data_IF_376248280089
#
_entry.id   IF_376248280089
#
_cell.length_a   1.000
_cell.length_b   1.000
_cell.length_c   1.000
_cell.angle_alpha   90.00
_cell.angle_beta   90.00
_cell.angle_gamma   90.00
#
_symmetry.space_group_name_H-M   'P 1'
#
loop_
_entity.id
_entity.type
_entity.pdbx_description
1 polymer ?
#
# COMPACT_ATOMS: atom_id res chain seq x y z
N UNK A 1 4.26 -20.26 -9.55
CA UNK A 1 4.05 -19.17 -8.30
C UNK A 1 3.43 -20.01 -6.69
N UNK A 2 4.10 -19.46 -6.13
CA UNK A 2 4.00 -19.72 -4.56
C UNK A 2 2.23 -19.29 -3.70
N UNK A 3 1.12 -20.02 -3.34
CA UNK A 3 0.18 -19.40 -2.79
C UNK A 3 0.05 -18.14 -1.99
N UNK A 4 1.59 -18.00 -1.15
CA UNK A 4 1.89 -16.63 -0.58
C UNK A 4 1.36 -15.74 -1.01
N UNK A 5 2.35 -15.85 -2.83
CA UNK A 5 2.44 -14.55 -3.56
C UNK A 5 1.39 -14.55 -4.42
N UNK A 6 0.53 -15.70 -4.62
CA UNK A 6 -0.97 -15.72 -5.59
C UNK A 6 -2.03 -14.70 -4.09
N UNK A 7 -1.75 -15.26 -2.82
CA UNK A 7 -2.58 -14.09 -2.60
C UNK A 7 -2.62 -12.73 -2.20
N UNK A 8 -0.98 -12.80 -2.38
CA UNK A 8 -0.51 -11.30 -2.30
C UNK A 8 -0.57 -10.64 -3.40
N UNK A 9 -0.34 -11.30 -4.57
CA UNK A 9 -1.01 -10.53 -5.88
C UNK A 9 -2.53 -10.26 -5.81
N UNK A 10 -3.05 -10.84 -5.71
CA UNK A 10 -4.78 -10.98 -5.33
C UNK A 10 -4.75 -9.88 -4.60
N UNK A 11 -4.56 -9.80 -3.10
CA UNK A 11 -4.87 -8.32 -2.16
C UNK A 11 -4.48 -7.14 -2.75
N UNK A 12 -3.47 -7.09 -3.78
CA UNK A 12 -2.77 -5.87 -4.57
C UNK A 12 -3.62 -5.59 -5.71
N UNK A 13 -4.22 -6.71 -6.75
CA UNK A 13 -5.07 -5.89 -7.41
C UNK A 13 -6.31 -5.85 -6.91
N UNK A 14 -7.23 -6.53 -5.77
CA UNK A 14 -8.21 -5.92 -5.00
C UNK A 14 -8.29 -4.46 -4.81
N UNK A 15 -6.68 -3.80 -4.01
CA UNK A 15 -6.54 -2.89 -3.35
C UNK A 15 -6.71 -1.57 -4.45
N UNK A 16 -6.30 -2.21 -5.78
CA UNK A 16 -5.94 -1.27 -7.05
C UNK A 16 -7.28 -1.09 -7.94
N UNK A 17 -8.10 -2.10 -7.58
CA UNK A 17 -9.54 -2.05 -8.13
C UNK A 17 -10.65 -1.08 -7.25
N UNK A 18 -10.37 -1.38 -5.86
CA UNK A 18 -11.21 -0.33 -4.32
C UNK A 18 -10.79 1.05 -4.96
N UNK A 19 -9.06 1.25 -5.22
CA UNK A 19 -8.90 2.49 -5.35
C UNK A 19 -9.89 3.46 -6.77
N UNK A 20 -9.21 2.85 -7.91
CA UNK A 20 -9.82 2.79 -8.89
C UNK A 20 -11.30 3.62 -8.92
N UNK A 21 -12.02 2.43 -8.36
CA UNK A 21 -13.62 2.34 -7.96
C UNK A 21 -14.03 3.53 -7.25
N UNK A 22 -13.22 3.69 -6.08
CA UNK A 22 -13.81 4.89 -5.19
C UNK A 22 -12.99 6.39 -5.72
N UNK A 23 -11.96 5.97 -6.54
CA UNK A 23 -11.26 7.10 -6.82
C UNK A 23 -12.84 8.10 -7.86
N UNK A 24 -12.98 6.82 -9.17
CA UNK A 24 -14.04 7.58 -9.60
C UNK A 24 -15.26 8.48 -9.10
N UNK A 25 -15.70 7.50 -7.79
CA UNK A 25 -17.15 7.79 -7.33
C UNK A 25 -17.21 9.18 -6.37
N UNK A 26 -15.79 9.44 -5.47
CA UNK A 26 -15.71 9.82 -4.88
C UNK A 26 -14.55 11.49 -5.06
N UNK A 27 -13.98 11.12 -6.18
CA UNK A 27 -13.03 12.53 -6.60
C UNK A 27 -11.82 12.06 -6.22
N UNK A 28 -11.49 11.37 -4.94
CA UNK A 28 -10.76 11.04 -3.79
C UNK A 28 -9.59 9.67 -4.29
N UNK A 29 -8.42 10.32 -4.32
CA UNK A 29 -7.84 8.81 -4.95
C UNK A 29 -7.18 8.06 -3.50
N UNK A 30 -8.11 7.14 -3.07
CA UNK A 30 -7.38 6.54 -1.67
C UNK A 30 -5.84 5.60 -1.98
N UNK A 31 -5.41 6.07 -0.92
CA UNK A 31 -3.92 5.03 -1.25
C UNK A 31 -3.61 3.25 -0.69
N UNK A 32 -4.53 2.90 -0.94
CA UNK A 32 -5.16 1.65 -0.91
C UNK A 32 -4.04 0.31 -1.79
N UNK A 33 -3.64 0.54 -2.31
CA UNK A 33 -2.62 -0.08 -3.43
C UNK A 33 -1.19 0.05 -2.33
N UNK A 34 -0.57 0.85 -2.26
CA UNK A 34 0.32 1.26 -1.26
C UNK A 34 0.15 0.41 -0.05
N UNK A 35 -0.90 1.16 0.55
CA UNK A 35 -1.37 0.63 2.20
C UNK A 35 -0.74 -1.19 1.84
N UNK A 36 -1.42 -1.83 0.73
CA UNK A 36 -1.17 -2.88 0.75
C UNK A 36 0.49 -3.53 0.69
N UNK A 37 1.05 -3.08 -0.74
CA UNK A 37 2.51 -3.19 -0.96
C UNK A 37 3.21 -2.76 0.64
N UNK A 38 3.08 -2.07 1.20
CA UNK A 38 3.79 -1.72 2.38
C UNK A 38 3.73 -3.12 3.56
N UNK A 39 2.19 -3.45 3.55
CA UNK A 39 1.55 -4.11 4.45
C UNK A 39 2.44 -5.72 4.06
N UNK A 40 2.00 -5.95 2.83
CA UNK A 40 2.87 -7.21 2.32
C UNK A 40 4.42 -7.18 2.21
N UNK A 41 5.00 -5.83 2.64
CA UNK A 41 6.04 -5.73 2.92
C UNK A 41 6.79 -6.82 3.79
N UNK A 42 5.89 -7.33 4.85
CA UNK A 42 6.38 -7.63 6.31
C UNK A 42 5.84 -9.63 6.21
N UNK A 43 5.85 -10.12 4.55
CA UNK A 43 5.41 -11.50 4.85
C UNK A 43 6.48 -11.62 3.49
N UNK A 44 6.11 -11.28 2.56
CA UNK A 44 7.22 -11.45 1.12
C UNK A 44 8.59 -11.05 1.51
N UNK A 45 9.64 -11.91 -0.05
CA UNK A 45 10.80 -11.68 0.30
C UNK A 45 10.39 -10.10 -0.97
N UNK A 46 11.92 -10.03 -0.59
CA UNK A 46 12.34 -8.88 -1.77
C UNK A 46 11.84 -8.86 -2.99
N UNK A 47 11.91 -10.17 -3.46
CA UNK A 47 12.30 -9.99 -5.07
C UNK A 47 10.11 -10.19 -5.39
N UNK A 48 9.75 -10.86 -4.51
CA UNK A 48 7.96 -10.75 -4.37
C UNK A 48 7.79 -9.28 -4.05
N UNK A 49 8.23 -8.68 -3.42
CA UNK A 49 7.92 -7.10 -3.17
C UNK A 49 8.05 -6.32 -4.27
N UNK A 50 9.37 -6.04 -4.97
CA UNK A 50 9.81 -5.76 -6.30
C UNK A 50 8.56 -6.04 -7.27
N UNK A 51 8.66 -7.55 -7.91
CA UNK A 51 7.89 -7.89 -8.33
C UNK A 51 6.26 -7.16 -8.07
N UNK A 52 5.62 -7.32 -7.22
CA UNK A 52 4.20 -7.20 -6.82
C UNK A 52 4.34 -5.12 -7.01
N UNK A 53 5.04 -4.96 -6.50
CA UNK A 53 4.90 -2.90 -6.74
C UNK A 53 5.14 -2.70 -8.67
N UNK A 54 6.46 -3.16 -9.13
CA UNK A 54 6.30 -3.45 -10.41
C UNK A 54 5.12 -3.49 -11.14
N UNK A 55 4.45 -4.42 -10.62
CA UNK A 55 3.13 -4.73 -11.13
C UNK A 55 1.92 -3.66 -11.22
N UNK A 56 1.91 -3.50 -9.74
CA UNK A 56 1.25 -2.30 -9.34
C UNK A 56 1.30 -1.27 -10.06
N UNK A 57 2.73 -0.50 -10.23
CA UNK A 57 2.94 0.34 -10.69
C UNK A 57 2.66 0.26 -12.31
N UNK A 58 2.44 -0.81 -12.98
CA UNK A 58 2.02 -0.59 -14.28
C UNK A 58 0.73 -0.98 -14.87
N UNK A 59 -0.30 -1.07 -13.50
CA UNK A 59 -1.47 -1.32 -13.70
C UNK A 59 -2.10 0.50 -13.24
N UNK A 60 -1.06 0.85 -12.38
CA UNK A 60 -1.89 2.57 -11.65
C UNK A 60 -1.59 3.18 -13.15
N UNK A 61 -0.18 2.95 -13.70
CA UNK A 61 0.52 3.91 -14.89
C UNK A 61 0.21 3.36 -16.58
N UNK A 62 -1.17 3.68 -17.24
CA UNK A 62 -1.64 3.44 -17.99
C UNK A 62 -0.85 4.38 -19.44
N UNK A 63 0.00 5.25 -18.97
CA UNK A 63 0.37 6.80 -19.85
C UNK A 63 1.98 6.08 -19.72
N UNK A 64 2.42 6.60 -21.07
CA UNK A 64 3.35 6.68 -21.25
C UNK A 64 4.79 7.99 -20.61
N UNK A 65 4.68 7.79 -18.91
CA UNK A 65 5.86 8.53 -18.50
C UNK A 65 5.64 8.30 -17.48
N UNK A 66 6.54 8.05 -16.68
CA UNK A 66 6.52 7.59 -14.77
C UNK A 66 7.32 9.01 -14.20
N UNK A 67 5.60 9.29 -14.19
CA UNK A 67 5.63 10.60 -12.60
C UNK A 67 6.61 10.12 -11.82
N UNK A 68 7.07 11.19 -10.74
CA UNK A 68 7.65 11.38 -10.09
C UNK A 68 6.95 10.72 -8.43
N UNK A 69 5.50 11.09 -8.37
CA UNK A 69 4.94 10.40 -7.65
C UNK A 69 4.71 9.18 -7.58
N UNK A 70 5.16 8.36 -8.72
CA UNK A 70 4.71 6.97 -8.96
C UNK A 70 6.30 6.13 -8.51
N UNK A 71 7.52 6.99 -9.04
CA UNK A 71 8.95 6.74 -8.30
C UNK A 71 8.20 6.38 -7.05
N UNK A 72 8.22 7.65 -6.18
CA UNK A 72 7.82 7.44 -4.93
C UNK A 72 7.13 6.91 -4.31
N UNK A 73 5.91 6.54 -4.84
CA UNK A 73 5.03 5.24 -4.59
C UNK A 73 5.98 3.64 -4.67
N UNK A 74 6.36 3.86 -6.33
CA UNK A 74 7.52 2.27 -5.58
C UNK A 74 8.64 2.04 -5.26
N UNK A 75 9.36 3.25 -4.39
CA UNK A 75 10.45 3.15 -3.53
C UNK A 75 9.45 3.09 -1.97
N UNK A 76 8.41 3.52 -1.79
CA UNK A 76 8.10 3.46 -0.44
C UNK A 76 8.08 1.92 0.05
N UNK A 77 7.16 0.68 -0.63
CA UNK A 77 7.33 -0.51 0.07
C UNK A 77 8.39 -1.24 0.18
N UNK A 78 9.56 -0.82 -0.82
CA UNK A 78 11.14 -1.46 -0.78
C UNK A 78 12.00 -0.79 0.53
N UNK A 79 11.40 0.91 1.10
CA UNK A 79 11.97 0.93 1.75
C UNK A 79 11.15 0.69 3.35
N UNK A 80 10.22 0.54 3.25
CA UNK A 80 9.21 -0.92 4.18
C UNK A 80 9.39 -1.68 4.81
N UNK A 81 10.15 -2.76 3.46
CA UNK A 81 10.78 -4.22 3.68
C UNK A 81 12.07 -3.76 4.55
N UNK A 82 12.58 -2.95 4.51
CA UNK A 82 14.02 -2.77 5.22
C UNK A 82 13.84 -1.77 6.77
N UNK A 83 13.04 -1.19 6.71
CA UNK A 83 12.76 -0.47 8.04
C UNK A 83 11.93 -1.35 9.06
N UNK A 84 10.94 -2.30 8.56
CA UNK A 84 10.57 -3.61 9.05
C UNK A 84 11.62 -4.14 9.85
N UNK A 85 12.71 -4.40 9.92
CA UNK A 85 13.70 -4.82 10.68
C UNK A 85 14.22 -3.96 11.61
N UNK A 86 13.97 -2.63 11.78
CA UNK A 86 14.65 -1.57 13.10
C UNK A 86 13.27 -1.46 13.43
N UNK A 87 12.31 -2.23 13.27
CA UNK A 87 10.91 -1.53 14.41
C UNK A 87 11.18 -2.28 15.26
N UNK A 88 11.12 -2.13 16.99
CA UNK A 88 10.82 -2.88 18.05
C UNK A 88 9.51 -3.40 18.26
N UNK A 89 8.08 -3.12 17.19
CA UNK A 89 7.14 -3.58 17.18
C UNK A 89 6.41 -4.74 17.13
N UNK A 90 5.49 -4.82 17.16
CA UNK A 90 4.69 -5.92 16.77
C UNK A 90 4.30 -5.92 14.81
N UNK A 91 4.25 -6.53 14.32
CA UNK A 91 4.66 -6.36 12.59
C UNK A 91 2.93 -5.87 12.24
N UNK A 92 1.86 -6.07 12.76
CA UNK A 92 0.49 -5.41 12.34
C UNK A 92 0.65 -3.98 12.52
N UNK A 93 0.66 -3.46 14.30
CA UNK A 93 1.21 -2.20 14.45
C UNK A 93 2.75 -1.13 13.72
N UNK A 94 3.60 -2.14 13.02
CA UNK A 94 4.51 -1.81 12.05
C UNK A 94 4.01 -1.50 10.89
N UNK A 95 3.18 -2.41 10.35
CA UNK A 95 2.68 -2.31 8.84
C UNK A 95 1.88 -0.80 8.98
N UNK A 96 0.86 -0.67 10.24
CA UNK A 96 -0.09 0.12 9.78
C UNK A 96 0.63 1.81 10.27
N UNK A 97 1.79 1.35 11.27
CA UNK A 97 2.27 2.76 11.18
C UNK A 97 3.20 3.24 9.85
N UNK A 98 4.10 2.38 9.29
CA UNK A 98 4.80 2.51 8.16
C UNK A 98 3.42 2.87 6.91
N UNK A 99 2.45 2.32 6.73
CA UNK A 99 1.42 2.63 5.86
C UNK A 99 0.82 4.20 5.82
N UNK A 100 0.37 4.30 7.22
CA UNK A 100 0.26 5.89 7.48
C UNK A 100 1.49 7.11 7.08
N UNK A 101 2.77 6.79 7.59
CA UNK A 101 3.96 7.25 6.96
C UNK A 101 3.88 7.46 5.65
N UNK A 102 3.83 6.43 5.08
CA UNK A 102 4.35 6.48 3.48
C UNK A 102 2.41 7.14 3.12
N UNK A 103 1.54 7.04 3.24
CA UNK A 103 0.35 7.95 2.83
C UNK A 103 0.75 9.59 3.07
N UNK A 104 0.87 9.89 4.51
CA UNK A 104 1.14 11.38 5.00
C UNK A 104 2.52 11.67 3.93
N UNK A 105 3.51 11.16 3.57
CA UNK A 105 4.08 11.62 2.53
C UNK A 105 3.75 11.95 1.39
N UNK A 106 3.30 10.87 0.77
CA UNK A 106 2.66 11.49 -0.45
C UNK A 106 1.69 12.56 -0.27
N UNK A 107 0.85 12.58 0.45
CA UNK A 107 0.01 14.00 0.29
C UNK A 107 0.70 15.22 1.25
N UNK A 108 1.98 15.03 1.58
CA UNK A 108 3.05 16.49 1.41
C UNK A 108 3.35 16.42 0.80
N UNK A 109 4.30 15.70 -0.30
CA UNK A 109 4.80 15.98 -1.60
C UNK A 109 4.05 16.36 -2.60
N UNK A 110 2.47 15.54 -2.86
CA UNK A 110 1.71 15.73 -3.94
C UNK A 110 0.29 16.27 -3.41
N UNK A 111 0.05 16.20 -2.74
CA UNK A 111 -1.39 16.40 -2.42
C UNK A 111 -1.62 17.70 -1.06
N UNK A 112 -0.89 18.24 -1.02
CA UNK A 112 -0.68 19.12 0.52
C UNK A 112 -1.61 20.11 0.44
N UNK A 113 -2.48 20.66 -0.50
CA UNK A 113 -3.57 21.28 -1.61
C UNK A 113 -5.00 20.43 -0.44
N UNK A 114 -4.94 19.06 -0.76
CA UNK A 114 -5.70 18.35 -0.27
C UNK A 114 -6.17 18.31 0.86
N UNK A 115 -4.79 18.56 2.16
CA UNK A 115 -5.22 18.34 3.47
C UNK A 115 -5.61 19.37 3.94
N UNK A 116 -5.53 20.70 3.52
CA UNK A 116 -6.05 22.00 4.14
C UNK A 116 -7.32 22.29 2.94
N UNK A 117 -7.66 21.67 2.09
CA UNK A 117 -8.78 22.49 1.38
C UNK A 117 -10.31 21.58 2.15
N UNK A 118 -9.20 19.88 2.00
CA UNK A 118 -10.48 19.09 2.13
C UNK A 118 -9.95 18.10 3.57
N UNK A 119 -9.82 18.25 4.54
CA UNK A 119 -9.28 17.77 5.94
C UNK A 119 -9.92 16.69 5.72
N UNK A 120 -11.59 16.36 5.60
CA UNK A 120 -12.45 15.07 5.69
C UNK A 120 -11.93 14.34 4.82
N UNK A 121 -11.88 14.56 3.24
CA UNK A 121 -11.27 13.42 2.22
C UNK A 121 -9.63 12.54 2.76
N UNK A 122 -8.82 13.55 3.14
CA UNK A 122 -7.60 13.09 3.62
C UNK A 122 -8.00 12.24 4.74
N UNK A 123 -8.57 12.43 5.83
CA UNK A 123 -8.35 11.60 7.14
C UNK A 123 -9.30 10.25 6.25
N UNK A 124 -10.22 10.48 5.75
CA UNK A 124 -11.04 9.51 5.35
C UNK A 124 -10.06 8.33 4.66
N UNK A 125 -9.01 8.99 3.86
CA UNK A 125 -8.08 7.65 2.82
C UNK A 125 -7.28 7.94 3.75
N UNK A 126 -6.80 8.35 5.06
CA UNK A 126 -5.75 7.78 6.04
C UNK A 126 -6.56 6.01 6.95
N UNK A 127 -7.86 6.60 7.20
CA UNK A 127 -8.80 5.59 7.67
C UNK A 127 -8.47 4.77 7.05
N UNK A 128 -9.48 4.86 5.76
CA UNK A 128 -9.69 3.37 4.67
C UNK A 128 -8.34 2.65 4.72
N UNK A 129 -6.77 3.58 4.30
CA UNK A 129 -6.27 2.80 3.80
C UNK A 129 -5.50 1.94 4.78
N UNK A 130 -5.68 2.95 5.79
CA UNK A 130 -5.46 1.96 7.68
C UNK A 130 -6.30 0.86 7.83
N UNK A 131 -7.37 0.72 7.40
CA UNK A 131 -8.63 -0.62 7.99
C UNK A 131 -8.00 -1.79 6.73
N UNK A 132 -7.71 -0.99 5.22
CA UNK A 132 -7.20 -1.88 4.67
C UNK A 132 -6.26 -2.40 4.68
N UNK A 133 -4.96 -2.03 4.83
CA UNK A 133 -3.77 -2.39 5.84
C UNK A 133 -4.32 -3.56 6.75
N UNK A 134 -4.56 -3.21 7.42
CA UNK A 134 -5.14 -4.30 8.91
C UNK A 134 -6.16 -5.62 8.24
N UNK A 135 -6.87 -5.60 6.94
CA UNK A 135 -7.27 -6.64 6.64
C UNK A 135 -6.40 -7.08 5.51
N UNK A 136 -5.59 -6.50 5.36
CA UNK A 136 -4.44 -7.22 4.29
C UNK A 136 -3.57 -8.50 5.47
N UNK A 137 -2.86 -7.70 6.43
CA UNK A 137 -2.09 -7.99 7.42
C UNK A 137 -2.86 -9.36 7.46
N UNK A 138 -4.25 -9.16 8.23
CA UNK A 138 -5.01 -10.30 9.11
C UNK A 138 -5.12 -11.54 8.28
N UNK A 139 -5.55 -11.14 6.85
CA UNK A 139 -5.23 -12.44 5.52
C UNK A 139 -4.33 -13.55 5.25
N UNK A 140 -3.34 -12.12 5.33
CA UNK A 140 -1.83 -13.08 4.89
C UNK A 140 -1.34 -13.57 6.06
N UNK A 141 -1.67 -12.96 7.64
CA UNK A 141 -1.18 -14.09 8.70
C UNK A 141 -1.60 -15.41 8.91
N UNK A 142 -3.08 -15.55 8.72
CA UNK A 142 -3.56 -16.71 8.34
C UNK A 142 -3.10 -17.74 7.39
N UNK A 143 -2.81 -16.87 6.00
CA UNK A 143 -2.55 -18.16 5.27
C UNK A 143 -0.98 -18.38 5.68
N UNK A 144 -0.33 -17.70 6.34
CA UNK A 144 1.02 -18.12 7.00
C UNK A 144 0.99 -19.53 7.92
N UNK A 145 0.17 -19.05 9.13
CA UNK A 145 -0.47 -20.33 10.04
C UNK A 145 -0.63 -21.10 9.44
N UNK A 146 -1.58 -21.51 8.45
CA UNK A 146 -1.67 -22.21 7.74
C UNK A 146 -0.80 -23.57 6.75
N UNK A 147 0.72 -22.47 6.99
CA UNK A 147 1.86 -23.04 6.09
C UNK A 147 2.90 -23.90 7.01
N UNK A 148 2.41 -23.93 8.27
CA UNK A 148 3.63 -24.10 9.70
C UNK A 148 2.62 -25.54 10.28
#
# INVERSE_FOLDING_TARGET
MNIKTASALFLVIIGTLLQLFIGDVKGAWFNFTLAALITLSFFCSFFEILFLTLFALLVLNWQPGISLELIIFGVMPIGAFFLRKLLPLEPLVGSILLSCAGIIVLYILFGIHIITNNPVLFLSDIVMSLAYSAVVFKTMSLFFEAES
#
